data_IF_851366775771
#
_entry.id   IF_851366775771
#
_cell.length_a   1.000
_cell.length_b   1.000
_cell.length_c   1.000
_cell.angle_alpha   90.00
_cell.angle_beta   90.00
_cell.angle_gamma   90.00
#
_symmetry.space_group_name_H-M   'P 1'
#
loop_
_entity.id
_entity.type
_entity.pdbx_description
1 polymer ?
#
# COMPACT_ATOMS: atom_id res chain seq x y z
N UNK A 1 -11.06 6.72 -23.78
CA UNK A 1 -11.27 5.25 -23.56
C UNK A 1 -11.64 4.80 -22.37
N UNK A 2 -12.42 3.27 -22.93
CA UNK A 2 -13.44 3.14 -21.31
C UNK A 2 -12.85 2.50 -20.39
N UNK A 3 -13.65 2.99 -19.18
CA UNK A 3 -13.20 2.39 -17.64
C UNK A 3 -13.68 0.97 -17.58
N UNK A 4 -13.08 0.43 -18.00
CA UNK A 4 -13.10 -0.75 -17.48
C UNK A 4 -12.12 -1.25 -16.45
N UNK A 5 -13.14 -0.22 -15.23
CA UNK A 5 -12.22 -0.63 -13.74
C UNK A 5 -12.41 -1.94 -13.48
N UNK A 6 -11.45 -2.87 -14.22
CA UNK A 6 -11.43 -4.20 -14.05
C UNK A 6 -12.04 -4.97 -12.74
N UNK A 7 -13.10 -5.43 -12.54
CA UNK A 7 -13.71 -5.68 -11.20
C UNK A 7 -12.36 -6.94 -10.44
N UNK A 8 -11.44 -6.59 -9.82
CA UNK A 8 -10.51 -7.28 -8.71
C UNK A 8 -11.35 -7.37 -7.58
N UNK A 9 -12.45 -8.50 -8.25
CA UNK A 9 -12.28 -9.32 -6.56
C UNK A 9 -11.00 -9.70 -6.33
N UNK A 10 -10.64 -8.91 -4.83
CA UNK A 10 -9.49 -9.41 -4.53
C UNK A 10 -9.46 -10.66 -3.70
N UNK A 11 -9.51 -11.71 -4.52
CA UNK A 11 -9.69 -13.20 -3.85
C UNK A 11 -7.98 -13.62 -3.73
N UNK A 12 -8.08 -13.99 -2.24
CA UNK A 12 -6.81 -14.86 -1.85
C UNK A 12 -6.20 -15.46 -2.91
N UNK A 13 -4.29 -15.51 -3.15
CA UNK A 13 -3.81 -16.19 -4.18
C UNK A 13 -4.06 -17.56 -3.11
N UNK A 14 -3.97 -18.71 -4.43
CA UNK A 14 -3.48 -20.21 -3.90
C UNK A 14 -2.13 -20.00 -4.10
N UNK A 15 -1.55 -20.31 -2.86
CA UNK A 15 0.00 -20.30 -2.53
C UNK A 15 0.13 -21.45 -1.63
N UNK A 16 1.25 -21.88 -2.24
CA UNK A 16 1.99 -23.29 -1.46
C UNK A 16 2.94 -22.95 -0.32
N UNK A 17 2.57 -23.65 0.86
CA UNK A 17 2.95 -23.11 2.57
C UNK A 17 3.97 -24.10 2.87
N UNK A 18 5.36 -23.69 3.36
CA UNK A 18 6.38 -24.07 4.51
C UNK A 18 5.75 -23.67 5.66
N UNK A 19 5.52 -24.28 7.12
CA UNK A 19 5.28 -24.29 8.14
C UNK A 19 6.65 -24.60 8.98
N UNK A 20 7.47 -24.18 9.41
CA UNK A 20 8.35 -24.62 10.82
C UNK A 20 7.57 -24.23 12.12
N UNK A 21 7.73 -25.09 13.16
CA UNK A 21 7.21 -24.88 14.69
C UNK A 21 8.65 -24.67 15.68
N UNK A 22 8.82 -23.78 16.33
CA UNK A 22 9.90 -23.94 17.11
C UNK A 22 9.33 -24.54 18.23
N UNK A 23 9.38 -25.42 19.06
CA UNK A 23 8.38 -25.75 20.48
C UNK A 23 8.32 -24.90 21.20
N UNK A 24 6.98 -24.96 21.50
CA UNK A 24 6.74 -23.51 22.52
C UNK A 24 5.03 -23.31 22.02
N UNK A 25 4.43 -23.43 21.50
CA UNK A 25 3.20 -22.88 20.69
C UNK A 25 2.30 -23.85 20.85
N UNK A 26 1.23 -23.39 21.60
CA UNK A 26 0.24 -24.14 22.03
C UNK A 26 -0.61 -24.43 20.63
N UNK A 27 -1.09 -26.19 21.00
CA UNK A 27 -1.57 -26.10 19.92
C UNK A 27 -3.30 -25.42 19.54
N UNK A 28 -3.51 -24.81 18.36
CA UNK A 28 -4.60 -24.01 18.07
C UNK A 28 -5.63 -24.66 18.03
N UNK A 29 -7.06 -25.08 18.83
CA UNK A 29 -8.18 -25.24 18.37
C UNK A 29 -9.11 -24.43 18.05
N UNK A 30 -9.19 -24.81 16.79
CA UNK A 30 -9.80 -24.40 15.28
C UNK A 30 -11.23 -23.90 15.93
N UNK A 31 -11.62 -24.69 16.81
CA UNK A 31 -13.22 -24.71 17.18
C UNK A 31 -13.42 -23.61 18.93
N UNK A 32 -12.16 -23.43 19.00
CA UNK A 32 -12.12 -21.99 20.02
C UNK A 32 -12.51 -20.52 19.58
N UNK A 33 -13.33 -19.88 20.29
CA UNK A 33 -14.06 -18.87 19.94
C UNK A 33 -13.11 -17.88 20.62
N UNK A 34 -12.46 -17.07 19.35
CA UNK A 34 -11.34 -15.91 19.37
C UNK A 34 -12.06 -14.51 20.21
N UNK A 35 -13.06 -14.15 19.54
CA UNK A 35 -14.08 -13.49 19.60
C UNK A 35 -14.85 -13.44 18.77
N UNK A 36 -16.03 -12.12 19.81
CA UNK A 36 -17.70 -12.48 19.55
C UNK A 36 -17.62 -10.61 18.86
N UNK A 37 -18.40 -10.76 17.51
CA UNK A 37 -18.89 -9.59 16.92
C UNK A 37 -20.11 -9.40 16.68
N UNK A 38 -20.87 -8.21 17.79
CA UNK A 38 -22.61 -8.74 17.90
C UNK A 38 -22.82 -10.37 18.13
N UNK A 39 -23.34 -10.40 17.60
CA UNK A 39 -24.30 -12.30 17.86
C UNK A 39 -23.17 -13.32 17.30
N UNK A 40 -22.27 -12.48 16.37
CA UNK A 40 -21.42 -13.75 15.74
C UNK A 40 -20.11 -14.29 16.67
N UNK A 41 -19.43 -15.41 16.44
CA UNK A 41 -18.60 -16.03 16.99
C UNK A 41 -17.22 -15.47 15.68
N UNK A 42 -16.03 -15.64 16.41
CA UNK A 42 -15.09 -15.40 14.97
C UNK A 42 -14.57 -16.70 15.41
N UNK A 43 -14.42 -17.98 15.18
CA UNK A 43 -13.23 -19.19 15.31
C UNK A 43 -11.63 -18.70 15.47
N UNK A 44 -11.02 -19.76 16.43
CA UNK A 44 -9.14 -19.53 16.02
C UNK A 44 -8.92 -19.98 15.05
N UNK A 45 -9.90 -20.98 14.17
CA UNK A 45 -9.14 -21.64 12.97
C UNK A 45 -9.03 -20.59 11.61
N UNK A 46 -10.32 -19.68 11.56
CA UNK A 46 -10.74 -18.59 10.67
C UNK A 46 -8.98 -17.23 11.36
N UNK A 47 -9.27 -16.84 12.37
CA UNK A 47 -8.44 -16.00 13.10
C UNK A 47 -6.39 -16.59 12.56
N UNK A 48 -6.70 -17.81 13.23
CA UNK A 48 -5.00 -18.45 12.78
C UNK A 48 -4.73 -18.90 11.36
N UNK A 49 -5.94 -19.12 10.75
CA UNK A 49 -5.39 -19.26 8.97
C UNK A 49 -5.18 -17.95 8.48
N UNK A 50 -5.97 -16.77 8.95
CA UNK A 50 -5.84 -15.02 8.26
C UNK A 50 -4.52 -14.96 8.46
N UNK A 51 -4.26 -14.89 9.68
CA UNK A 51 -3.33 -14.29 10.55
C UNK A 51 -1.81 -15.38 9.71
N UNK A 52 -2.03 -16.48 9.52
CA UNK A 52 -1.12 -16.93 8.71
C UNK A 52 -0.66 -17.17 7.13
N UNK A 53 -1.60 -16.63 6.38
CA UNK A 53 -1.44 -15.92 5.21
C UNK A 53 -0.80 -14.53 5.45
N UNK A 54 -1.09 -13.52 6.54
CA UNK A 54 -0.74 -12.22 6.46
C UNK A 54 1.13 -12.15 6.71
N UNK A 55 0.92 -13.18 7.13
CA UNK A 55 2.69 -13.48 7.83
C UNK A 55 2.81 -14.04 6.33
N UNK A 56 2.64 -14.89 5.87
CA UNK A 56 3.56 -15.71 4.75
C UNK A 56 3.99 -14.79 3.93
N UNK A 57 3.08 -13.86 3.43
CA UNK A 57 2.92 -12.44 2.95
C UNK A 57 4.36 -11.77 2.59
N UNK A 58 3.89 -11.73 4.07
CA UNK A 58 5.07 -10.56 4.81
C UNK A 58 6.21 -11.14 5.05
N UNK A 59 6.67 -12.14 5.07
CA UNK A 59 8.07 -12.62 5.25
C UNK A 59 8.82 -13.52 4.07
N UNK A 60 7.34 -13.48 2.55
CA UNK A 60 8.16 -13.28 1.70
C UNK A 60 8.32 -11.71 0.65
N UNK A 61 7.73 -11.21 1.36
CA UNK A 61 8.57 -9.60 1.15
C UNK A 61 9.40 -9.09 1.64
N UNK A 62 9.18 -9.08 2.77
CA UNK A 62 10.42 -8.09 3.67
C UNK A 62 11.39 -9.12 4.40
N UNK A 63 11.20 -10.62 4.58
CA UNK A 63 12.11 -11.94 5.64
C UNK A 63 13.48 -11.81 4.88
N UNK A 64 13.73 -11.42 3.59
CA UNK A 64 15.09 -11.03 2.84
C UNK A 64 15.58 -10.05 2.91
N UNK A 65 15.08 -9.20 3.55
CA UNK A 65 15.85 -8.01 3.62
C UNK A 65 16.15 -7.87 5.16
N UNK A 66 15.35 -8.26 5.98
CA UNK A 66 15.07 -7.54 7.39
C UNK A 66 15.28 -9.13 8.39
N UNK A 67 15.70 -10.09 7.57
CA UNK A 67 16.28 -11.02 7.91
C UNK A 67 15.63 -12.13 8.96
N UNK A 68 15.84 -12.83 9.94
CA UNK A 68 15.34 -14.11 11.07
C UNK A 68 14.51 -13.39 12.12
N UNK A 69 14.73 -12.28 12.41
CA UNK A 69 14.61 -11.41 13.81
C UNK A 69 13.39 -10.53 13.46
N UNK A 70 12.89 -10.21 12.45
CA UNK A 70 12.18 -9.39 11.69
C UNK A 70 10.56 -8.83 12.66
N UNK A 71 10.69 -10.06 12.86
CA UNK A 71 9.07 -10.01 14.08
C UNK A 71 9.33 -9.60 15.37
N UNK A 72 10.46 -9.51 15.81
CA UNK A 72 10.39 -9.16 17.27
C UNK A 72 11.38 -7.65 16.95
N UNK A 73 11.50 -7.41 15.86
CA UNK A 73 11.72 -5.72 15.67
C UNK A 73 10.95 -4.68 16.14
N UNK A 74 11.57 -3.92 16.79
CA UNK A 74 10.87 -2.80 17.09
C UNK A 74 10.35 -1.71 16.23
N UNK A 75 9.01 -1.46 16.06
CA UNK A 75 8.77 -0.55 15.04
C UNK A 75 8.16 1.12 15.62
N UNK A 76 7.30 1.09 16.79
CA UNK A 76 6.97 2.32 17.18
C UNK A 76 6.36 2.08 18.69
N UNK A 77 6.88 2.79 19.90
CA UNK A 77 6.51 2.19 20.79
C UNK A 77 6.24 1.78 21.52
N UNK A 78 7.44 0.86 22.09
CA UNK A 78 7.84 -0.36 22.18
C UNK A 78 7.06 -1.53 22.06
N UNK A 79 6.34 -1.59 20.75
CA UNK A 79 5.76 -2.76 20.08
C UNK A 79 6.29 -3.22 18.66
N UNK A 80 6.26 -4.66 18.67
CA UNK A 80 6.87 -5.19 17.36
C UNK A 80 6.64 -4.88 16.58
N UNK A 81 7.09 -5.81 15.43
CA UNK A 81 6.50 -5.75 14.15
C UNK A 81 5.12 -7.23 13.93
N UNK A 82 5.70 -7.85 15.11
CA UNK A 82 4.40 -9.18 15.27
C UNK A 82 3.04 -8.47 16.18
N UNK A 83 3.26 -7.88 17.05
CA UNK A 83 2.49 -6.82 17.74
C UNK A 83 1.22 -5.95 16.48
N UNK A 84 2.04 -5.00 15.97
CA UNK A 84 1.72 -4.26 15.00
C UNK A 84 1.20 -5.06 13.71
N UNK A 85 1.26 -6.26 13.41
CA UNK A 85 0.39 -6.72 12.37
C UNK A 85 -0.69 -7.57 13.36
N UNK A 86 -0.43 -8.35 14.12
CA UNK A 86 -1.33 -9.08 14.80
C UNK A 86 -2.64 -8.10 15.39
N UNK A 87 -2.35 -6.61 15.55
CA UNK A 87 -3.12 -5.50 16.37
C UNK A 87 -4.31 -5.67 14.27
N UNK A 88 -3.34 -5.27 13.50
CA UNK A 88 -3.90 -4.87 12.26
C UNK A 88 -4.84 -5.99 11.75
N UNK A 89 -4.60 -7.15 11.65
CA UNK A 89 -5.46 -8.36 11.81
C UNK A 89 -6.17 -8.37 12.83
N UNK A 90 -6.28 -8.22 13.94
CA UNK A 90 -7.67 -8.46 14.48
C UNK A 90 -8.70 -7.06 13.81
N UNK A 91 -8.24 -5.71 13.91
CA UNK A 91 -9.44 -4.81 13.40
C UNK A 91 -9.58 -5.24 12.15
N UNK A 92 -8.86 -5.82 11.05
CA UNK A 92 -9.50 -6.20 9.66
C UNK A 92 -10.51 -7.39 10.19
N UNK A 93 -10.23 -8.76 11.12
CA UNK A 93 -11.11 -9.32 11.17
C UNK A 93 -12.98 -8.90 11.87
N UNK A 94 -12.77 -7.76 12.89
CA UNK A 94 -13.52 -7.57 13.07
C UNK A 94 -14.81 -6.67 11.92
N UNK A 95 -13.62 -5.94 10.90
CA UNK A 95 -14.55 -5.23 10.02
C UNK A 95 -14.78 -5.71 9.16
N UNK A 96 -14.32 -7.62 8.78
CA UNK A 96 -15.37 -7.94 7.77
C UNK A 96 -16.40 -8.80 8.14
N UNK A 97 -16.34 -9.35 9.64
CA UNK A 97 -17.81 -9.60 10.74
C UNK A 97 -18.70 -8.92 10.85
N UNK A 98 -18.26 -7.40 10.60
CA UNK A 98 -19.44 -6.25 10.52
C UNK A 98 -19.73 -5.61 9.32
N UNK A 99 -18.84 -5.76 8.43
CA UNK A 99 -19.75 -6.01 7.35
C UNK A 99 -20.49 -7.03 6.71
N UNK A 100 -20.36 -8.16 7.22
CA UNK A 100 -21.14 -9.30 6.90
C UNK A 100 -22.65 -9.44 7.73
N UNK A 101 -22.52 -8.59 9.31
CA UNK A 101 -23.43 -7.87 10.00
C UNK A 101 -24.56 -7.38 9.30
N UNK A 102 -24.20 -6.46 8.11
CA UNK A 102 -24.83 -5.29 7.61
C UNK A 102 -25.21 -5.51 6.15
N UNK A 103 -24.84 -6.53 5.58
CA UNK A 103 -24.94 -7.32 3.92
C UNK A 103 -26.36 -6.55 3.73
N UNK A 104 -27.48 -7.09 4.57
CA UNK A 104 -29.02 -6.88 4.31
C UNK A 104 -29.12 -5.27 4.03
N UNK A 105 -28.48 -4.45 4.70
CA UNK A 105 -28.52 -3.15 4.79
C UNK A 105 -28.87 -2.42 3.16
N UNK A 106 -27.53 -3.00 2.70
CA UNK A 106 -27.33 -2.90 1.29
C UNK A 106 -27.62 -3.54 0.34
N UNK A 107 -28.10 -4.39 0.21
CA UNK A 107 -28.59 -5.79 -0.55
C UNK A 107 -27.84 -6.13 -0.93
N UNK A 108 -26.45 -7.02 -0.54
CA UNK A 108 -25.42 -7.64 -0.82
C UNK A 108 -25.71 -8.98 -0.32
N UNK A 109 -25.23 -9.61 -1.72
CA UNK A 109 -25.72 -11.41 -1.08
C UNK A 109 -24.45 -11.67 -2.43
N UNK A 110 -24.05 -12.96 -1.73
CA UNK A 110 -23.12 -13.81 -2.75
C UNK A 110 -23.78 -14.86 -3.85
N UNK A 111 -23.88 -14.36 -5.13
CA UNK A 111 -24.07 -15.48 -6.12
C UNK A 111 -23.53 -16.58 -5.98
N UNK A 112 -24.10 -17.75 -6.60
CA UNK A 112 -23.92 -18.88 -6.85
C UNK A 112 -22.39 -19.06 -8.28
N UNK A 113 -21.94 -18.15 -8.80
CA UNK A 113 -20.82 -18.44 -8.94
C UNK A 113 -19.92 -18.08 -8.78
N UNK A 114 -19.82 -17.09 -7.70
CA UNK A 114 -19.37 -16.81 -6.21
C UNK A 114 -18.67 -17.56 -5.57
N UNK A 115 -19.89 -18.36 -4.99
CA UNK A 115 -20.17 -19.52 -3.92
C UNK A 115 -19.14 -20.62 -4.63
N UNK A 116 -19.30 -20.84 -5.76
CA UNK A 116 -19.00 -21.83 -6.79
C UNK A 116 -16.87 -21.77 -6.79
N UNK A 117 -16.71 -20.52 -7.21
CA UNK A 117 -15.28 -20.01 -6.88
C UNK A 117 -14.60 -20.40 -6.10
N UNK A 118 -15.64 -19.77 -4.90
CA UNK A 118 -15.09 -19.91 -3.14
C UNK A 118 -14.57 -21.59 -3.30
N UNK A 119 -15.38 -22.15 -3.59
CA UNK A 119 -15.37 -24.04 -2.66
C UNK A 119 -14.15 -24.13 -4.15
N UNK A 120 -13.91 -23.62 -5.23
CA UNK A 120 -13.20 -24.55 -6.14
C UNK A 120 -11.63 -23.60 -5.58
N UNK A 121 -11.79 -22.48 -5.37
CA UNK A 121 -10.23 -21.89 -4.22
C UNK A 121 -9.74 -22.17 -3.62
N UNK A 122 -10.88 -22.86 -2.56
CA UNK A 122 -10.39 -23.47 -1.04
C UNK A 122 -9.88 -24.95 -2.01
N UNK A 123 -10.55 -25.75 -2.30
CA UNK A 123 -9.68 -26.76 -2.83
C UNK A 123 -8.43 -26.90 -3.27
N UNK A 124 -8.03 -25.84 -4.37
CA UNK A 124 -7.04 -25.94 -4.85
C UNK A 124 -6.21 -25.51 -4.36
N UNK A 125 -6.36 -24.16 -2.95
CA UNK A 125 -5.45 -24.23 -1.82
C UNK A 125 -4.93 -25.60 -1.06
N UNK A 126 -6.19 -26.32 -0.44
CA UNK A 126 -5.87 -27.44 0.40
C UNK A 126 -5.20 -28.52 -0.71
N UNK A 127 -5.10 -28.44 -1.52
CA UNK A 127 -4.32 -29.37 -2.98
C UNK A 127 -2.59 -29.25 -3.33
N UNK A 128 -2.51 -27.46 -3.00
CA UNK A 128 -1.40 -27.54 -2.77
C UNK A 128 -0.66 -27.85 -1.90
N UNK A 129 -1.42 -27.83 -0.68
CA UNK A 129 -0.49 -27.70 0.89
C UNK A 129 -0.79 -29.38 1.16
N UNK A 130 0.79 -29.57 1.80
CA UNK A 130 0.97 -30.67 2.93
C UNK A 130 -0.04 -30.89 3.87
N UNK A 131 -0.26 -31.76 4.16
CA UNK A 131 -1.36 -31.79 5.77
C UNK A 131 -0.45 -31.42 7.23
N UNK A 132 0.66 -31.41 7.27
CA UNK A 132 1.70 -30.86 8.08
C UNK A 132 1.67 -29.16 7.92
N UNK A 133 1.43 -28.77 6.71
CA UNK A 133 1.73 -26.93 6.48
C UNK A 133 0.22 -26.78 6.87
N UNK A 134 -0.65 -27.31 6.43
CA UNK A 134 -2.04 -27.14 6.50
C UNK A 134 -2.66 -27.11 8.04
N UNK A 135 -2.26 -28.36 8.78
CA UNK A 135 -2.72 -28.22 10.60
C UNK A 135 -2.13 -27.14 11.01
N UNK A 136 -0.98 -26.58 10.81
CA UNK A 136 -0.44 -25.51 11.17
C UNK A 136 -0.95 -24.12 11.31
N UNK A 137 -1.78 -23.55 9.80
CA UNK A 137 -1.79 -22.92 9.38
C UNK A 137 -3.94 -23.38 9.46
N UNK A 138 -4.15 -23.88 10.22
CA UNK A 138 -5.26 -24.08 10.65
C UNK A 138 -6.37 -24.35 9.28
N UNK A 139 -5.78 -24.57 8.11
CA UNK A 139 -6.57 -24.95 6.61
C UNK A 139 -6.86 -26.19 6.08
N UNK A 140 -8.25 -25.92 6.71
CA UNK A 140 -9.33 -27.06 6.46
C UNK A 140 -10.35 -26.36 5.09
N UNK A 141 -11.03 -27.32 4.66
CA UNK A 141 -11.90 -26.37 3.47
C UNK A 141 -13.11 -25.70 4.27
N UNK A 142 -13.47 -26.02 5.61
CA UNK A 142 -14.58 -24.73 5.89
C UNK A 142 -13.78 -23.67 6.56
N UNK A 143 -12.84 -23.65 6.70
CA UNK A 143 -11.84 -22.35 7.35
C UNK A 143 -11.39 -21.45 6.02
N UNK A 144 -10.75 -22.44 5.00
CA UNK A 144 -10.94 -21.91 3.48
C UNK A 144 -11.83 -20.92 3.03
N UNK A 145 -12.50 -21.49 2.93
CA UNK A 145 -14.18 -21.04 1.84
C UNK A 145 -14.44 -19.44 2.94
N UNK A 146 -14.61 -20.04 4.57
CA UNK A 146 -14.84 -18.92 5.10
C UNK A 146 -14.03 -17.54 5.76
N UNK A 147 -13.11 -17.83 5.46
CA UNK A 147 -12.01 -16.55 4.60
C UNK A 147 -12.57 -15.96 3.45
N UNK A 148 -12.83 -16.43 2.56
CA UNK A 148 -12.42 -16.53 1.17
C UNK A 148 -14.45 -15.27 1.00
N UNK A 149 -15.10 -16.24 1.31
CA UNK A 149 -16.68 -15.88 1.46
C UNK A 149 -16.61 -14.30 2.31
N UNK A 150 -15.96 -14.03 3.61
CA UNK A 150 -15.94 -12.74 4.13
C UNK A 150 -14.77 -11.90 3.39
N UNK A 151 -13.95 -12.11 2.58
CA UNK A 151 -13.56 -10.96 1.70
C UNK A 151 -13.93 -10.76 0.59
N UNK A 152 -14.70 -11.44 0.12
CA UNK A 152 -15.85 -11.28 -1.21
C UNK A 152 -16.47 -10.46 -0.81
N UNK A 153 -17.31 -10.73 0.74
CA UNK A 153 -18.06 -9.84 1.08
C UNK A 153 -18.16 -8.47 1.62
N UNK A 154 -16.53 -8.46 2.02
CA UNK A 154 -15.90 -7.11 1.87
C UNK A 154 -15.85 -6.08 0.81
N UNK A 155 -15.19 -6.98 -0.30
CA UNK A 155 -15.43 -5.76 -1.71
C UNK A 155 -16.64 -5.74 -2.11
N UNK A 156 -17.46 -6.79 -2.16
CA UNK A 156 -19.22 -5.83 -2.48
C UNK A 156 -19.72 -5.13 -1.70
N UNK A 157 -19.15 -4.71 -0.32
CA UNK A 157 -20.02 -4.14 0.66
C UNK A 157 -18.83 -2.79 0.44
N UNK A 158 -18.17 -2.59 -0.04
CA UNK A 158 -17.31 -1.50 -0.53
C UNK A 158 -18.39 -1.02 -1.80
N UNK A 159 -18.01 -1.86 -2.78
CA UNK A 159 -18.83 -0.83 -3.68
C UNK A 159 -20.08 -0.34 -3.41
N UNK A 160 -21.03 -1.33 -2.94
CA UNK A 160 -22.57 -0.88 -1.93
C UNK A 160 -22.61 0.50 -1.30
N UNK A 161 -21.36 0.27 -0.28
CA UNK A 161 -21.29 1.39 0.42
C UNK A 161 -20.99 2.78 -0.12
N UNK A 162 -20.24 2.53 -1.14
CA UNK A 162 -19.59 3.91 -1.94
C UNK A 162 -20.31 4.26 -3.00
N UNK A 163 -21.15 3.39 -3.65
CA UNK A 163 -22.16 3.52 -4.64
C UNK A 163 -22.45 5.21 -5.05
N UNK A 164 -23.00 5.84 -4.39
CA UNK A 164 -23.24 7.12 -4.12
C UNK A 164 -22.35 8.10 -3.93
N UNK A 165 -21.04 7.93 -3.41
CA UNK A 165 -20.24 8.83 -3.62
C UNK A 165 -19.97 9.88 -4.98
N UNK A 166 -20.00 10.92 -4.53
CA UNK A 166 -19.81 11.97 -6.00
C UNK A 166 -18.56 11.61 -6.95
N UNK A 167 -18.56 11.29 -7.99
CA UNK A 167 -17.38 11.08 -9.24
C UNK A 167 -17.40 12.13 -10.44
N UNK A 168 -18.03 13.66 -9.66
CA UNK A 168 -18.39 14.45 -10.42
C UNK A 168 -16.58 14.74 -10.13
N UNK A 169 -15.24 15.10 -10.64
CA UNK A 169 -14.72 15.89 -10.04
C UNK A 169 -14.24 17.06 -11.46
N UNK A 170 -14.03 18.19 -10.51
CA UNK A 170 -13.97 19.11 -11.69
C UNK A 170 -12.15 19.15 -12.20
N UNK A 171 -11.97 20.00 -13.14
CA UNK A 171 -10.37 20.09 -13.52
C UNK A 171 -9.75 21.12 -12.55
N UNK A 172 -10.70 21.90 -12.03
CA UNK A 172 -10.16 23.07 -11.43
C UNK A 172 -9.49 22.34 -9.95
N UNK A 173 -10.54 21.52 -9.45
CA UNK A 173 -10.47 20.35 -8.14
C UNK A 173 -9.09 19.58 -8.20
N UNK A 174 -8.92 18.98 -9.55
CA UNK A 174 -7.62 18.06 -9.61
C UNK A 174 -6.91 18.61 -10.81
N UNK A 175 -6.84 19.77 -10.69
CA UNK A 175 -5.62 20.62 -11.63
C UNK A 175 -3.99 20.45 -10.84
N UNK A 176 -3.42 19.58 -11.85
CA UNK A 176 -2.05 19.45 -11.77
C UNK A 176 -1.37 20.48 -12.64
N UNK A 177 -0.30 20.96 -12.29
CA UNK A 177 0.50 21.67 -13.42
C UNK A 177 1.50 20.94 -13.38
N UNK A 178 2.71 21.02 -14.81
CA UNK A 178 3.63 20.39 -14.74
C UNK A 178 5.25 21.27 -14.83
N UNK A 179 5.92 20.97 -14.14
CA UNK A 179 7.76 21.74 -14.23
C UNK A 179 8.95 20.72 -15.00
N UNK A 180 9.70 21.32 -15.43
CA UNK A 180 10.96 21.11 -15.24
C UNK A 180 11.72 21.83 -13.80
N UNK A 181 12.65 20.86 -13.57
CA UNK A 181 13.43 21.85 -12.70
C UNK A 181 15.13 21.16 -12.28
N UNK A 182 16.12 21.57 -12.26
CA UNK A 182 17.53 21.38 -11.73
C UNK A 182 17.72 21.20 -10.42
N UNK A 183 18.13 20.38 -10.08
CA UNK A 183 18.64 20.49 -8.28
C UNK A 183 20.04 20.51 -7.92
N UNK A 184 20.55 21.41 -7.33
CA UNK A 184 21.70 21.43 -7.06
C UNK A 184 21.77 21.17 -5.73
N UNK A 185 22.43 20.01 -5.11
CA UNK A 185 22.48 19.08 -3.88
C UNK A 185 23.51 19.92 -3.12
N UNK A 186 23.48 20.10 -1.51
CA UNK A 186 23.82 20.39 -0.56
C UNK A 186 24.54 19.12 0.05
N UNK A 187 24.57 18.00 -1.04
CA UNK A 187 25.11 16.57 -0.60
C UNK A 187 26.53 16.39 -1.54
N UNK A 188 27.72 15.98 -0.62
CA UNK A 188 28.56 15.74 -1.74
C UNK A 188 28.97 13.87 -1.03
N UNK A 189 28.77 12.99 -2.15
CA UNK A 189 29.44 11.62 -1.65
C UNK A 189 30.78 11.76 -2.58
N UNK A 190 31.10 10.83 -1.69
CA UNK A 190 33.00 10.92 -1.32
C UNK A 190 33.04 9.23 -2.62
N UNK A 191 33.91 8.89 -3.11
CA UNK A 191 34.04 7.60 -3.50
C UNK A 191 33.92 6.59 -2.56
N UNK A 192 34.23 6.48 -1.54
CA UNK A 192 34.38 5.64 -0.32
C UNK A 192 32.42 5.66 0.07
N UNK A 193 31.62 6.40 -0.58
CA UNK A 193 30.28 6.50 -0.58
C UNK A 193 29.75 6.97 1.05
N UNK A 194 30.68 7.56 1.49
CA UNK A 194 29.90 8.38 2.33
C UNK A 194 29.59 9.70 1.75
N UNK A 195 28.60 10.03 2.47
CA UNK A 195 27.82 11.45 2.28
C UNK A 195 28.02 12.58 3.13
N UNK A 196 28.86 13.55 3.18
CA UNK A 196 28.59 14.89 3.67
C UNK A 196 27.77 16.35 3.12
N UNK A 197 27.37 16.88 4.10
CA UNK A 197 26.62 18.19 3.44
C UNK A 197 28.26 19.25 3.33
N UNK A 198 27.77 19.95 1.83
CA UNK A 198 29.06 20.62 1.87
C UNK A 198 29.08 22.45 2.98
N UNK A 199 30.35 23.02 3.02
CA UNK A 199 30.70 24.08 3.40
C UNK A 199 29.93 25.22 2.63
N UNK A 200 29.66 25.92 3.94
CA UNK A 200 29.15 27.19 3.32
C UNK A 200 29.62 28.20 2.18
N UNK A 201 31.11 27.94 2.26
CA UNK A 201 31.81 29.01 1.13
C UNK A 201 31.39 27.50 -0.47
N UNK A 202 31.16 26.57 -0.11
CA UNK A 202 30.63 25.75 -1.36
C UNK A 202 28.93 25.80 -1.50
N UNK A 203 28.94 26.17 -0.57
CA UNK A 203 26.90 26.55 -0.77
C UNK A 203 27.09 27.49 -2.44
N UNK A 204 28.30 28.97 -1.36
CA UNK A 204 28.25 30.86 -2.01
C UNK A 204 28.36 29.97 -3.70
N UNK A 205 29.81 29.03 -3.67
CA UNK A 205 30.30 28.76 -5.48
C UNK A 205 28.74 27.70 -6.29
N UNK A 206 28.28 26.92 -5.48
CA UNK A 206 26.96 26.05 -5.73
C UNK A 206 25.94 27.51 -6.64
N UNK A 207 26.04 28.24 -5.46
CA UNK A 207 24.48 29.15 -6.07
C UNK A 207 25.00 30.42 -7.03
N UNK A 208 26.00 30.35 -6.83
CA UNK A 208 26.85 30.86 -8.63
C UNK A 208 26.51 30.24 -9.52
N UNK A 209 26.79 28.93 -9.69
CA UNK A 209 26.44 27.81 -10.98
C UNK A 209 25.22 27.74 -11.03
N UNK A 210 24.08 27.66 -10.12
CA UNK A 210 22.46 27.68 -10.30
C UNK A 210 22.20 29.24 -10.83
N UNK A 211 23.19 30.47 -10.44
CA UNK A 211 22.05 31.82 -10.87
C UNK A 211 23.04 31.51 -12.70
N UNK A 212 24.27 30.93 -13.19
CA UNK A 212 24.85 31.10 -14.18
C UNK A 212 24.19 30.35 -15.13
N UNK A 213 23.36 28.77 -14.48
CA UNK A 213 22.56 27.76 -15.18
C UNK A 213 21.15 28.94 -15.32
N UNK A 214 20.60 29.49 -14.45
CA UNK A 214 19.17 30.42 -14.65
C UNK A 214 19.46 31.08 -15.86
N UNK A 215 20.70 31.87 -15.89
CA UNK A 215 20.35 32.86 -16.82
C UNK A 215 20.86 32.40 -18.18
N UNK A 216 21.24 31.08 -18.35
CA UNK A 216 21.50 30.99 -19.56
C UNK A 216 20.35 30.05 -20.12
N UNK A 217 19.64 29.55 -19.81
CA UNK A 217 18.24 28.50 -19.39
C UNK A 217 17.08 30.04 -20.00
N UNK A 218 17.55 31.40 -20.22
CA UNK A 218 16.10 32.23 -19.93
C UNK A 218 16.46 31.98 -21.52
N UNK A 219 17.02 31.71 -22.07
CA UNK A 219 16.81 32.12 -23.85
C UNK A 219 17.19 31.20 -24.35
N UNK A 220 16.54 29.53 -23.79
CA UNK A 220 16.78 28.52 -24.58
C UNK A 220 15.15 27.85 -24.93
N UNK A 221 14.68 27.34 -25.41
CA UNK A 221 13.66 26.88 -26.14
C UNK A 221 13.44 25.71 -25.55
N UNK A 222 13.88 24.99 -25.46
CA UNK A 222 14.00 23.20 -24.01
C UNK A 222 14.93 23.48 -23.06
N UNK A 223 14.15 23.63 -21.71
CA UNK A 223 15.32 23.25 -20.61
C UNK A 223 15.76 22.27 -20.02
N UNK A 224 15.46 21.17 -20.80
CA UNK A 224 15.62 20.00 -20.71
C UNK A 224 17.29 19.65 -21.18
N UNK A 225 17.34 19.81 -22.81
CA UNK A 225 18.76 20.14 -23.46
C UNK A 225 19.43 20.52 -23.03
N UNK A 226 19.24 22.12 -22.36
CA UNK A 226 19.93 22.78 -21.90
C UNK A 226 20.64 22.68 -20.40
N UNK A 227 20.19 21.98 -19.83
CA UNK A 227 20.58 21.20 -18.42
C UNK A 227 21.82 20.07 -18.96
N UNK A 228 21.40 19.39 -20.09
CA UNK A 228 21.98 18.19 -20.23
C UNK A 228 23.20 18.47 -21.13
N UNK A 229 23.47 19.76 -21.82
CA UNK A 229 24.62 20.53 -22.39
C UNK A 229 25.15 21.09 -21.38
N UNK A 230 24.48 21.89 -20.74
CA UNK A 230 25.12 21.87 -18.98
C UNK A 230 25.66 21.43 -18.14
N UNK A 231 25.81 20.25 -18.30
CA UNK A 231 26.53 18.89 -17.05
C UNK A 231 24.93 18.83 -15.79
N UNK A 232 24.15 18.75 -16.46
CA UNK A 232 22.94 18.58 -15.21
C UNK A 232 21.69 17.61 -16.04
N UNK A 233 20.99 17.70 -14.87
CA UNK A 233 19.79 16.52 -15.57
C UNK A 233 18.82 17.26 -14.84
N UNK A 234 17.72 17.79 -16.21
CA UNK A 234 16.28 18.28 -15.35
C UNK A 234 15.55 17.28 -15.55
N UNK A 235 14.73 17.26 -14.06
CA UNK A 235 13.49 16.60 -13.64
C UNK A 235 12.11 16.98 -14.23
N UNK A 236 11.28 16.10 -14.85
CA UNK A 236 9.91 16.47 -15.04
C UNK A 236 8.78 15.98 -14.04
N UNK A 237 8.13 16.92 -13.13
CA UNK A 237 7.38 16.44 -12.30
C UNK A 237 6.06 17.14 -12.87
N UNK A 238 4.60 16.83 -11.86
CA UNK A 238 3.60 17.04 -12.44
C UNK A 238 3.56 17.38 -10.46
N UNK A 239 2.16 18.49 -10.40
CA UNK A 239 2.35 18.72 -9.23
C UNK A 239 0.89 19.62 -8.87
N UNK A 240 0.74 19.90 -8.29
CA UNK A 240 -0.31 20.76 -6.83
C UNK A 240 0.01 21.83 -5.91
N UNK A 241 -0.11 22.16 -5.60
CA UNK A 241 -0.02 23.60 -4.28
C UNK A 241 0.30 22.98 -3.07
N UNK A 242 -0.14 21.64 -2.86
CA UNK A 242 -0.53 20.58 -1.37
C UNK A 242 0.72 19.99 -1.24
N UNK A 243 1.28 19.99 -2.79
CA UNK A 243 2.93 19.07 -2.42
C UNK A 243 3.86 19.52 -2.23
N UNK A 244 4.79 18.66 -1.41
CA UNK A 244 5.62 19.15 -0.24
C UNK A 244 7.52 18.36 -1.16
N UNK A 245 7.17 17.31 -2.11
CA UNK A 245 8.44 17.22 -2.76
C UNK A 245 8.05 17.79 -4.56
N UNK A 246 9.64 18.04 -4.28
CA UNK A 246 10.97 17.90 -4.15
C UNK A 246 10.96 18.87 -3.22
N UNK A 247 10.79 20.09 -2.56
CA UNK A 247 10.43 20.88 -1.79
C UNK A 247 9.39 21.89 -1.74
N UNK A 248 8.88 21.82 -0.66
CA UNK A 248 7.34 22.95 -0.27
C UNK A 248 7.77 24.09 -0.86
N UNK A 249 9.42 24.81 -0.89
CA UNK A 249 9.42 25.94 -1.14
C UNK A 249 9.59 26.33 -2.59
N UNK A 250 10.26 25.49 -3.33
CA UNK A 250 9.90 25.29 -4.47
C UNK A 250 8.66 24.72 -5.40
N UNK A 251 7.47 24.33 -4.61
CA UNK A 251 6.42 24.22 -5.14
C UNK A 251 5.62 25.74 -4.87
N UNK A 252 5.52 26.12 -4.02
CA UNK A 252 5.07 27.29 -3.50
C UNK A 252 5.64 28.47 -4.53
N UNK A 253 7.08 28.46 -5.07
CA UNK A 253 7.82 29.74 -6.48
C UNK A 253 6.55 29.08 -7.56
N UNK A 254 7.00 28.43 -7.79
CA UNK A 254 6.33 27.76 -9.12
C UNK A 254 4.73 27.74 -9.38
N UNK A 255 4.10 27.59 -8.47
CA UNK A 255 2.66 27.72 -8.63
C UNK A 255 2.26 28.95 -8.72
N UNK A 256 2.99 30.05 -8.19
CA UNK A 256 2.87 31.34 -8.95
C UNK A 256 2.90 31.59 -10.35
N UNK A 257 3.70 30.86 -10.96
CA UNK A 257 4.07 31.08 -12.52
C UNK A 257 3.53 30.50 -13.31
N UNK A 258 3.08 30.83 -14.76
CA UNK A 258 2.64 30.96 -15.97
C UNK A 258 3.31 29.97 -16.98
N UNK A 259 2.42 29.18 -17.79
CA UNK A 259 3.26 28.57 -18.41
C UNK A 259 4.29 29.06 -19.15
N UNK A 260 5.53 28.35 -19.20
CA UNK A 260 6.75 28.95 -19.53
C UNK A 260 7.64 29.70 -19.02
N UNK A 261 7.26 30.25 -18.12
CA UNK A 261 7.77 31.39 -16.86
C UNK A 261 8.58 30.49 -15.85
N UNK A 262 9.70 30.69 -15.71
CA UNK A 262 10.97 29.88 -14.93
C UNK A 262 11.53 31.44 -13.35
N UNK A 263 11.63 30.15 -12.43
CA UNK A 263 12.43 30.91 -11.01
C UNK A 263 13.28 31.71 -11.23
N UNK A 264 13.90 32.13 -9.96
CA UNK A 264 14.99 32.55 -10.00
C UNK A 264 15.78 31.10 -8.85
N UNK A 265 16.40 31.42 -8.74
CA UNK A 265 17.44 30.49 -7.32
C UNK A 265 16.79 30.35 -6.47
N UNK A 266 16.27 29.49 -6.53
CA UNK A 266 15.15 28.67 -5.14
C UNK A 266 15.95 28.37 -4.12
N UNK A 267 16.29 28.65 -3.03
CA UNK A 267 17.28 27.72 -1.28
C UNK A 267 16.14 27.05 -1.03
N UNK A 268 16.30 25.97 -0.89
CA UNK A 268 15.44 24.91 -0.07
C UNK A 268 17.17 24.26 0.95
N UNK A 269 16.28 23.94 2.14
CA UNK A 269 17.01 22.78 2.89
C UNK A 269 18.08 21.99 2.33
N UNK A 270 17.96 21.21 1.28
CA UNK A 270 18.45 20.13 0.37
C UNK A 270 19.35 20.17 -0.46
N UNK A 271 19.37 21.99 -0.80
CA UNK A 271 19.97 22.51 -2.17
C UNK A 271 19.15 23.60 -2.81
N UNK A 272 19.91 23.85 -3.92
CA UNK A 272 19.34 24.99 -4.91
C UNK A 272 18.03 24.29 -6.15
N UNK A 273 17.48 25.26 -6.27
CA UNK A 273 16.52 24.77 -7.38
C UNK A 273 16.95 25.99 -8.40
N UNK A 274 16.32 25.17 -9.80
CA UNK A 274 15.84 26.59 -10.78
C UNK A 274 14.67 25.54 -11.68
N UNK A 275 13.66 25.80 -11.27
CA UNK A 275 12.34 25.17 -12.52
C UNK A 275 12.09 26.37 -13.54
N UNK A 276 11.21 25.75 -14.36
CA UNK A 276 10.29 26.05 -15.22
C UNK A 276 9.28 25.50 -15.26
N UNK A 277 8.22 26.02 -15.30
CA UNK A 277 6.42 25.38 -15.51
C UNK A 277 6.75 25.20 -17.02
N UNK A 278 6.21 24.33 -17.17
CA UNK A 278 5.69 23.57 -18.71
C UNK A 278 4.37 23.51 -18.95
N UNK A 279 3.25 23.50 -18.03
CA UNK A 279 1.99 23.65 -18.21
C UNK A 279 1.25 23.87 -17.10
N UNK A 280 0.18 25.04 -17.20
CA UNK A 280 -0.53 25.30 -15.91
C UNK A 280 -1.52 23.88 -15.48
N UNK A 281 -1.70 23.51 -16.50
CA UNK A 281 -3.20 22.15 -16.58
C UNK A 281 -2.20 21.06 -17.50
N UNK A 282 -1.46 19.98 -16.98
CA UNK A 282 -1.25 18.15 -17.20
C UNK A 282 -1.91 17.61 -17.63
N UNK A 283 -2.73 18.09 -18.53
CA UNK A 283 -3.88 17.02 -18.88
C UNK A 283 -3.91 15.37 -18.11
N UNK A 284 -3.19 14.85 -18.69
CA UNK A 284 -2.48 13.31 -18.20
C UNK A 284 -2.95 13.29 -16.82
N UNK A 285 -1.98 13.84 -15.89
CA UNK A 285 -1.84 14.01 -14.77
C UNK A 285 -2.94 14.76 -13.93
N UNK A 286 -3.99 15.38 -14.26
CA UNK A 286 -5.22 15.90 -13.76
C UNK A 286 -6.08 14.96 -13.59
N UNK A 287 -5.89 14.42 -15.06
CA UNK A 287 -7.33 13.03 -15.25
C UNK A 287 -7.11 11.89 -14.13
N UNK A 288 -5.36 11.48 -13.91
CA UNK A 288 -5.02 10.73 -13.30
C UNK A 288 -5.63 11.04 -11.10
N UNK A 289 -5.37 12.28 -11.28
CA UNK A 289 -5.67 13.11 -9.91
C UNK A 289 -7.19 12.61 -9.68
N UNK A 290 -7.88 13.06 -10.63
CA UNK A 290 -9.51 12.48 -10.69
C UNK A 290 -9.94 11.66 -9.95
N UNK A 291 -8.87 10.57 -10.37
CA UNK A 291 -9.38 9.26 -10.18
C UNK A 291 -8.54 8.75 -8.52
N UNK A 292 -7.59 9.53 -8.41
CA UNK A 292 -7.43 9.78 -6.83
C UNK A 292 -8.39 10.05 -6.21
N UNK A 293 -8.84 10.95 -6.42
CA UNK A 293 -10.21 11.97 -5.37
C UNK A 293 -11.28 11.28 -5.37
N UNK A 294 -11.76 10.67 -6.44
CA UNK A 294 -13.05 9.74 -6.69
C UNK A 294 -12.68 8.61 -5.56
N UNK A 295 -11.01 7.86 -5.87
CA UNK A 295 -11.01 6.90 -4.38
C UNK A 295 -10.66 7.22 -3.07
N UNK A 296 -10.13 8.65 -2.55
CA UNK A 296 -10.10 9.12 -1.78
C UNK A 296 -11.64 9.38 -0.96
N UNK A 297 -12.15 9.42 -1.94
CA UNK A 297 -14.34 9.73 -1.79
C UNK A 297 -14.66 8.64 -0.99
N UNK A 298 -14.30 7.55 -1.88
CA UNK A 298 -15.01 6.82 -1.60
C UNK A 298 -14.34 5.62 -0.58
N UNK A 299 -13.00 5.83 -0.59
CA UNK A 299 -12.64 5.05 0.96
C UNK A 299 -12.87 5.73 2.19
N UNK A 300 -12.97 7.27 2.04
CA UNK A 300 -13.40 7.93 3.25
C UNK A 300 -14.73 7.58 3.56
N UNK A 301 -15.72 7.06 2.62
CA UNK A 301 -16.65 7.42 2.80
C UNK A 301 -17.05 5.52 3.17
N UNK A 302 -16.47 4.43 2.86
CA UNK A 302 -16.26 3.59 3.50
C UNK A 302 -15.86 3.26 5.13
N UNK A 303 -14.98 3.92 5.43
CA UNK A 303 -14.19 4.25 6.89
C UNK A 303 -15.12 4.73 7.73
N UNK A 304 -15.82 6.16 7.02
CA UNK A 304 -16.54 6.46 8.21
C UNK A 304 -18.24 5.56 8.64
N UNK A 305 -18.27 4.37 7.47
CA UNK A 305 -19.08 3.51 7.90
C UNK A 305 -18.96 2.28 8.36
N UNK A 306 -17.66 1.67 8.33
CA UNK A 306 -17.15 0.88 8.89
C UNK A 306 -17.17 1.57 10.66
N UNK A 307 -16.26 2.80 10.92
CA UNK A 307 -16.16 2.94 12.04
C UNK A 307 -17.54 3.18 12.68
N UNK A 308 -18.71 3.59 12.17
CA UNK A 308 -19.77 3.81 12.87
C UNK A 308 -20.58 2.30 13.54
N UNK A 309 -20.48 1.27 12.36
CA UNK A 309 -20.82 0.19 12.74
C UNK A 309 -20.06 -0.72 13.82
N UNK A 310 -18.73 -0.76 13.62
CA UNK A 310 -17.97 -0.82 14.88
C UNK A 310 -18.33 -0.47 16.18
N UNK A 311 -18.63 1.15 16.25
CA UNK A 311 -19.10 1.79 17.22
C UNK A 311 -20.03 1.16 17.79
N UNK A 312 -21.06 0.70 17.02
CA UNK A 312 -22.44 0.67 17.09
C UNK A 312 -22.16 -1.21 17.62
N UNK A 313 -21.50 -1.60 17.21
CA UNK A 313 -21.43 -3.21 17.96
C UNK A 313 -20.52 -3.50 18.78
N UNK A 314 -21.14 -4.78 19.83
CA UNK A 314 -20.27 -4.95 20.90
C UNK A 314 -19.18 -5.91 20.47
N UNK A 315 -18.12 -5.85 20.89
CA UNK A 315 -16.99 -6.42 20.78
C UNK A 315 -16.01 -7.07 21.48
N UNK A 316 -16.17 -8.24 21.81
CA UNK A 316 -15.62 -8.93 22.74
C UNK A 316 -14.50 -10.05 22.30
N UNK A 317 -12.80 -9.96 22.77
CA UNK A 317 -11.62 -10.65 22.14
C UNK A 317 -11.10 -11.17 23.44
N UNK A 318 -11.24 -12.51 23.03
CA UNK A 318 -10.15 -13.91 24.07
C UNK A 318 -8.82 -13.41 23.71
N UNK A 319 -7.90 -12.57 24.57
CA UNK A 319 -6.60 -12.10 24.30
C UNK A 319 -5.57 -13.30 24.87
N UNK A 320 -6.56 -14.10 25.90
CA UNK A 320 -5.60 -15.28 25.87
C UNK A 320 -5.44 -16.32 24.54
N UNK A 321 -6.57 -16.86 23.83
CA UNK A 321 -6.07 -17.46 22.74
C UNK A 321 -5.65 -16.68 21.58
N UNK A 322 -6.14 -15.01 21.40
CA UNK A 322 -5.24 -14.75 20.49
C UNK A 322 -2.93 -14.71 20.77
N UNK A 323 -3.08 -14.40 21.72
CA UNK A 323 -1.49 -14.86 22.53
C UNK A 323 -0.81 -16.15 22.11
N UNK A 324 -1.78 -17.37 21.51
CA UNK A 324 -1.43 -18.33 20.97
C UNK A 324 -1.00 -18.17 19.64
N UNK A 325 -1.48 -17.71 18.89
CA UNK A 325 -0.59 -16.78 17.44
C UNK A 325 0.48 -16.33 17.70
N UNK A 326 1.85 -16.62 17.41
CA UNK A 326 3.26 -15.91 17.31
C UNK A 326 3.74 -16.37 15.93
N UNK A 327 4.26 -15.24 15.39
CA UNK A 327 4.99 -15.84 14.35
C UNK A 327 6.20 -15.88 14.22
N UNK A 328 7.31 -15.14 15.25
CA UNK A 328 8.73 -15.20 15.98
C UNK A 328 8.52 -16.49 16.37
N UNK A 329 8.17 -17.30 16.98
CA UNK A 329 7.86 -18.76 17.06
C UNK A 329 7.55 -19.72 16.40
N UNK A 330 6.59 -19.27 15.54
CA UNK A 330 6.22 -20.37 14.46
C UNK A 330 6.02 -19.39 12.75
N UNK A 331 7.13 -20.26 11.86
CA UNK A 331 7.30 -19.24 10.74
C UNK A 331 6.50 -20.06 9.67
N UNK A 332 5.77 -19.26 8.61
CA UNK A 332 5.39 -19.98 7.60
C UNK A 332 5.98 -19.38 6.44
N UNK A 333 6.07 -19.40 5.59
CA UNK A 333 6.61 -19.17 4.17
C UNK A 333 6.06 -19.58 2.95
N UNK A 334 6.30 -18.82 1.66
CA UNK A 334 5.54 -19.39 0.35
C UNK A 334 6.56 -20.05 -0.05
N UNK A 335 6.52 -20.95 -0.58
CA UNK A 335 7.26 -21.77 -1.29
C UNK A 335 7.26 -20.94 -2.97
N UNK A 336 8.21 -20.95 -3.29
CA UNK A 336 8.15 -20.21 -4.82
C UNK A 336 7.92 -21.90 -5.88
N UNK A 337 6.86 -21.11 -6.22
CA UNK A 337 6.56 -22.17 -7.52
C UNK A 337 7.60 -22.21 -8.30
N UNK A 338 8.52 -23.26 -8.36
CA UNK A 338 9.33 -23.21 -9.50
C UNK A 338 8.06 -23.89 -10.60
N UNK A 339 8.45 -22.39 -11.89
CA UNK A 339 7.57 -22.55 -12.76
C UNK A 339 8.20 -24.11 -13.40
N UNK A 340 7.37 -24.94 -13.73
CA UNK A 340 8.15 -26.20 -14.56
C UNK A 340 7.67 -25.37 -15.97
N UNK A 341 9.33 -25.01 -16.32
CA UNK A 341 9.00 -25.21 -17.69
C UNK A 341 8.75 -26.32 -18.41
N UNK A 342 7.57 -25.92 -19.24
CA UNK A 342 7.39 -26.88 -20.22
C UNK A 342 8.26 -27.21 -21.09
N UNK A 343 9.67 -28.21 -20.83
CA UNK A 343 10.11 -28.45 -22.12
C UNK A 343 9.65 -29.59 -22.85
N UNK A 344 9.15 -29.11 -23.77
CA UNK A 344 8.69 -29.85 -24.74
C UNK A 344 9.36 -29.03 -26.43
N UNK A 345 10.22 -28.91 -26.65
CA UNK A 345 10.73 -28.56 -28.18
C UNK A 345 10.53 -30.33 -28.97
N UNK A 346 9.43 -29.88 -29.88
CA UNK A 346 9.80 -30.40 -31.27
C UNK A 346 8.95 -29.84 -32.49
#
# INVERSE_FOLDING_TARGET
MGNTRKKMVALMTVVAMSATAITGCGKINNEATLMTVGKDKVSMGVANFFARYQQAMAEAQYGTYMGDDMWESEMAESETMEDTMKKRILETLKTLYVLEDHMKDYKVELTAEEKQKIDKTAEEFLKANKDAAKEVVSADKETVSRVLELLTIQDKMREAMTADVDKNVSDEEAAQKSMQYVFFTFTKTEENGTSSTISDDEKKTLKEKATKFQEGAKTQADFAAYAKESGYEAVTKTFDADDVDPSEVLIKEVDKLKAGEMTGVVEAPSGYYVAKVTSVLDRKATDEKKQTIIAERENKKYEELVDKFLKDTKIDVDNKEWKKISFSKQRVTLKTVEQQESTEQK
#
